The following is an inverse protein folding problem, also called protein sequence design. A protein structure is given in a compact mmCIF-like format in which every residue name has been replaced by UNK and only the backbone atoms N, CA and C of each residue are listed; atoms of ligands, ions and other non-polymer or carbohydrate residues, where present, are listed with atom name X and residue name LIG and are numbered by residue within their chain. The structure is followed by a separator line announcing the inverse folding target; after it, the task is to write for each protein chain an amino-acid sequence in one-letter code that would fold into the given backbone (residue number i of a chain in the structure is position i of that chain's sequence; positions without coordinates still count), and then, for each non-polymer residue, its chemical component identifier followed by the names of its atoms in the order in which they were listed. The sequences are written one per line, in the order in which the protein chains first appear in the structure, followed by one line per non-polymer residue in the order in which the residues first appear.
data_IF_282532818366
#
_entry.id   IF_282532818366
#
_cell.length_a   1.000
_cell.length_b   1.000
_cell.length_c   1.000
_cell.angle_alpha   90.00
_cell.angle_beta   90.00
_cell.angle_gamma   90.00
#
_symmetry.space_group_name_H-M   'P 1'
#
loop_
_entity.id
_entity.type
_entity.pdbx_description
1 polymer ?
#
# COMPACT_ATOMS: atom_id res chain seq x y z
N UNK A 1 -15.67 -18.74 12.49
CA UNK A 1 -14.45 -18.29 12.02
C UNK A 1 -13.74 -16.96 12.14
N UNK A 2 -13.18 -16.37 13.07
CA UNK A 2 -12.33 -14.82 12.68
C UNK A 2 -11.37 -15.21 11.60
N UNK A 3 -11.13 -14.46 10.18
CA UNK A 3 -10.16 -14.92 9.32
C UNK A 3 -8.15 -14.34 10.31
N UNK A 4 -7.93 -15.15 9.96
CA UNK A 4 -6.31 -14.71 10.56
C UNK A 4 -5.74 -14.19 9.23
N UNK A 5 -4.65 -12.83 9.47
CA UNK A 5 -4.22 -12.40 8.62
C UNK A 5 -2.76 -12.60 9.09
N UNK A 6 -1.70 -13.02 7.95
CA UNK A 6 -0.39 -12.80 7.80
C UNK A 6 0.49 -11.79 8.48
N UNK A 7 1.02 -11.74 9.08
CA UNK A 7 1.82 -10.43 9.43
C UNK A 7 1.85 -9.46 8.06
N UNK A 8 2.35 -9.69 7.59
CA UNK A 8 2.43 -9.03 5.91
C UNK A 8 1.04 -8.00 5.76
N UNK A 9 -0.16 -8.91 6.12
CA UNK A 9 -1.50 -8.23 6.09
C UNK A 9 -1.61 -7.45 6.83
N UNK A 10 -1.30 -7.52 8.10
CA UNK A 10 -1.39 -6.40 9.41
C UNK A 10 -0.79 -5.41 9.03
N UNK A 11 0.37 -5.38 8.62
CA UNK A 11 1.41 -4.17 8.48
C UNK A 11 1.00 -3.35 7.20
N UNK A 12 0.28 -4.00 6.26
CA UNK A 12 -0.60 -3.21 5.20
C UNK A 12 -1.37 -2.77 5.76
N UNK A 13 -2.28 -2.95 6.43
CA UNK A 13 -3.47 -2.65 6.98
C UNK A 13 -3.25 -1.54 7.71
N UNK A 14 -2.25 -1.38 8.86
CA UNK A 14 -1.52 -0.15 9.48
C UNK A 14 -0.88 0.60 8.77
N UNK A 15 -0.27 0.40 7.70
CA UNK A 15 0.48 1.53 7.04
C UNK A 15 -0.90 2.20 6.16
N UNK A 16 -1.72 0.99 5.29
CA UNK A 16 -2.79 1.77 4.95
C UNK A 16 -3.63 2.79 5.52
N UNK A 17 -3.85 2.64 6.53
CA UNK A 17 -4.67 3.13 8.02
C UNK A 17 -3.92 5.17 8.47
N UNK A 18 -2.62 4.78 8.76
CA UNK A 18 -1.97 5.73 8.75
C UNK A 18 -1.64 6.84 7.39
N UNK A 19 -1.90 6.23 6.35
CA UNK A 19 -1.70 7.05 4.85
C UNK A 19 -2.41 7.75 4.77
N UNK A 20 -3.77 6.84 5.04
CA UNK A 20 -5.01 7.46 4.83
C UNK A 20 -5.36 8.63 5.90
N UNK A 21 -5.29 8.40 7.17
CA UNK A 21 -5.27 9.72 8.15
C UNK A 21 -4.42 11.15 8.10
N UNK A 22 -2.80 10.52 7.62
CA UNK A 22 -2.28 11.93 7.18
C UNK A 22 -2.55 12.40 5.91
N UNK A 23 -3.10 11.52 5.09
CA UNK A 23 -3.81 12.04 3.75
C UNK A 23 -4.83 13.54 4.29
N UNK A 24 -5.76 13.20 5.01
CA UNK A 24 -6.78 13.47 5.87
C UNK A 24 -6.71 15.09 6.56
N UNK A 25 -5.45 14.82 7.41
CA UNK A 25 -4.48 16.02 8.17
C UNK A 25 -3.91 16.78 7.13
N UNK A 26 -3.33 16.26 5.96
CA UNK A 26 -2.64 17.32 4.91
C UNK A 26 -3.92 18.10 4.05
N UNK A 27 -5.13 17.23 3.57
CA UNK A 27 -6.63 17.93 3.00
C UNK A 27 -7.17 19.34 3.97
N UNK A 28 -6.99 18.91 5.62
CA UNK A 28 -7.38 19.55 6.72
C UNK A 28 -6.65 20.82 6.37
N UNK A 29 -5.02 20.49 6.50
CA UNK A 29 -4.29 22.24 6.48
C UNK A 29 -4.44 22.96 5.60
N UNK A 30 -4.75 22.27 4.55
CA UNK A 30 -4.76 22.92 2.94
C UNK A 30 -5.75 23.92 3.30
N UNK A 31 -7.12 23.32 3.66
CA UNK A 31 -8.18 23.82 3.96
C UNK A 31 -8.20 25.36 4.78
N UNK A 32 -7.95 24.74 6.16
CA UNK A 32 -7.21 25.87 6.82
C UNK A 32 -7.00 26.75 6.52
N UNK A 33 -5.88 26.73 6.11
CA UNK A 33 -4.81 27.64 5.25
C UNK A 33 -5.64 28.65 3.94
N UNK A 34 -6.82 28.26 3.19
CA UNK A 34 -7.36 28.90 2.29
C UNK A 34 -8.58 29.48 3.15
N UNK A 35 -9.34 28.94 4.09
CA UNK A 35 -9.74 29.66 4.91
C UNK A 35 -9.39 31.08 5.70
N UNK A 36 -7.81 31.06 5.75
CA UNK A 36 -7.26 32.03 6.05
C UNK A 36 -6.55 33.20 5.31
N UNK A 37 -7.45 32.98 4.12
CA UNK A 37 -7.43 33.56 2.87
C UNK A 37 -6.24 33.59 2.44
N UNK A 38 -5.15 32.60 2.76
CA UNK A 38 -3.44 32.53 1.83
C UNK A 38 -3.55 31.79 0.62
N UNK A 39 -3.33 32.38 -0.12
CA UNK A 39 -2.98 31.73 -1.64
C UNK A 39 -1.83 30.44 -1.72
N UNK A 40 -3.10 29.17 -2.18
CA UNK A 40 -2.54 28.14 -1.85
C UNK A 40 -1.34 27.88 -2.89
N UNK A 41 0.05 28.22 -2.79
CA UNK A 41 1.04 28.31 -3.76
C UNK A 41 1.65 26.66 -3.61
N UNK A 42 2.80 26.30 -4.26
CA UNK A 42 3.27 25.61 -4.00
C UNK A 42 4.29 25.45 -3.11
N UNK A 43 4.75 25.79 -2.19
CA UNK A 43 5.42 26.09 -0.95
C UNK A 43 4.62 26.20 0.12
N UNK A 44 3.48 26.29 0.27
CA UNK A 44 1.91 25.94 1.11
C UNK A 44 1.44 24.73 0.94
N UNK A 45 1.40 24.02 -0.23
CA UNK A 45 1.75 22.48 -0.41
C UNK A 45 2.51 21.47 0.03
N UNK A 46 3.97 21.76 -0.25
CA UNK A 46 4.67 21.48 0.61
C UNK A 46 5.17 21.38 2.27
N UNK A 47 5.16 22.16 2.53
CA UNK A 47 4.55 22.59 4.03
C UNK A 47 3.36 21.90 4.32
N UNK A 48 1.97 21.76 3.70
CA UNK A 48 1.24 20.66 4.31
C UNK A 48 1.37 19.59 4.42
N UNK A 49 2.44 18.94 3.49
CA UNK A 49 2.79 17.31 3.05
C UNK A 49 3.37 17.09 4.18
N UNK A 50 4.61 18.15 4.30
CA UNK A 50 6.15 17.90 5.35
C UNK A 50 4.89 18.27 6.62
N UNK A 51 4.48 19.03 6.75
CA UNK A 51 3.92 18.71 8.75
C UNK A 51 3.07 18.02 9.03
N UNK A 52 2.12 17.21 8.04
CA UNK A 52 1.26 15.84 8.11
C UNK A 52 1.93 14.98 7.61
N UNK A 53 3.26 14.82 7.53
CA UNK A 53 4.52 13.26 7.25
C UNK A 53 3.98 12.57 6.20
N UNK A 54 2.98 13.42 5.19
CA UNK A 54 2.62 12.58 4.04
C UNK A 54 3.31 11.42 3.08
N UNK A 55 4.57 12.06 3.11
CA UNK A 55 5.59 11.77 2.15
C UNK A 55 6.30 10.14 3.13
N UNK A 56 6.05 10.17 4.35
CA UNK A 56 6.93 9.04 5.59
C UNK A 56 5.94 7.87 4.97
N UNK A 57 4.59 8.28 5.61
CA UNK A 57 3.08 7.61 5.19
C UNK A 57 3.05 7.13 3.90
N UNK A 58 3.33 7.36 2.98
CA UNK A 58 3.31 7.34 1.84
C UNK A 58 4.79 6.00 1.46
N UNK A 59 5.84 6.23 1.98
CA UNK A 59 6.64 5.26 1.98
C UNK A 59 6.81 4.06 2.43
N UNK A 60 5.71 4.05 3.67
CA UNK A 60 5.93 3.26 4.74
C UNK A 60 4.82 2.76 4.40
N UNK A 61 3.53 2.97 3.24
CA UNK A 61 2.93 1.84 2.56
C UNK A 61 3.46 1.50 1.34
N UNK A 62 4.14 2.06 0.26
CA UNK A 62 4.96 1.60 -0.28
C UNK A 62 5.69 0.04 0.35
N UNK A 63 6.51 0.74 1.24
CA UNK A 63 7.40 -1.01 1.62
C UNK A 63 6.27 -1.80 2.03
N UNK A 64 4.98 -1.27 2.46
CA UNK A 64 4.10 -2.61 3.28
C UNK A 64 3.48 -3.46 2.23
N UNK A 65 3.59 -2.47 1.58
CA UNK A 65 2.79 -3.34 -0.29
C UNK A 65 3.86 -4.45 -1.00
N UNK A 66 5.07 -4.33 -1.04
CA UNK A 66 5.91 -4.74 -1.38
C UNK A 66 6.35 -6.13 -0.79
N UNK A 67 6.04 -5.88 0.96
CA UNK A 67 6.11 -6.64 1.50
C UNK A 67 4.79 -8.00 1.42
N UNK A 68 3.57 -7.55 1.20
CA UNK A 68 2.73 -8.17 0.89
C UNK A 68 2.63 -8.80 -0.11
N UNK A 69 3.16 -8.23 -1.47
CA UNK A 69 3.38 -8.92 -2.59
C UNK A 69 4.11 -10.04 -2.53
N UNK A 70 5.39 -9.87 -1.93
CA UNK A 70 6.22 -10.81 -1.52
C UNK A 70 6.14 -11.95 -0.32
N UNK A 71 5.34 -11.87 0.24
CA UNK A 71 4.50 -12.69 0.99
C UNK A 71 3.94 -13.74 0.45
N UNK A 72 2.79 -13.01 -0.42
CA UNK A 72 2.11 -14.00 -1.34
C UNK A 72 2.67 -14.62 -2.13
N UNK A 73 3.89 -14.10 -3.08
CA UNK A 73 4.14 -14.78 -3.82
C UNK A 73 4.83 -16.33 -3.13
N UNK A 74 5.49 -15.47 -2.26
CA UNK A 74 6.35 -16.85 -1.39
C UNK A 74 4.95 -18.19 -1.10
N UNK A 75 4.00 -17.17 -0.57
CA UNK A 75 2.90 -17.81 0.03
C UNK A 75 2.05 -19.22 -0.74
N UNK A 76 2.13 -18.88 -2.93
CA UNK A 76 1.27 -19.56 -3.10
C UNK A 76 2.28 -20.33 -3.94
N UNK A 77 3.76 -20.55 -3.69
CA UNK A 77 5.05 -21.25 -4.44
C UNK A 77 4.47 -22.64 -4.06
N UNK A 78 4.15 -23.32 -3.23
CA UNK A 78 3.82 -24.66 -3.18
C UNK A 78 2.28 -25.08 -4.06
N UNK A 79 1.38 -24.18 -4.26
CA UNK A 79 0.28 -24.75 -4.59
C UNK A 79 0.65 -25.21 -6.05
N UNK A 80 -0.33 -26.30 -6.12
CA UNK A 80 -0.49 -26.75 -7.79
C UNK A 80 -0.09 -26.14 -8.75
N UNK A 81 -1.46 -25.21 -9.19
CA UNK A 81 -1.51 -24.31 -9.53
C UNK A 81 -0.45 -23.18 -10.10
N UNK A 82 0.44 -22.66 -8.82
CA UNK A 82 1.84 -22.12 -9.15
C UNK A 82 2.87 -23.13 -9.97
N UNK A 83 2.97 -24.31 -9.49
CA UNK A 83 3.95 -25.03 -9.93
C UNK A 83 3.74 -25.45 -11.96
N UNK A 84 2.51 -25.77 -11.75
CA UNK A 84 1.89 -25.78 -13.43
C UNK A 84 1.65 -24.79 -14.35
N UNK A 85 1.91 -23.47 -14.06
CA UNK A 85 2.24 -22.85 -14.52
C UNK A 85 3.31 -20.76 -14.05
N UNK A 86 4.24 -21.89 -13.27
CA UNK A 86 5.59 -21.21 -12.30
C UNK A 86 5.62 -20.07 -13.44
N UNK A 87 6.17 -20.08 -14.85
CA UNK A 87 6.68 -19.13 -15.54
C UNK A 87 5.66 -17.92 -15.71
N UNK A 88 4.27 -18.00 -15.48
CA UNK A 88 3.19 -17.29 -15.64
C UNK A 88 3.54 -16.39 -14.56
N UNK A 89 3.34 -17.24 -12.93
CA UNK A 89 3.36 -15.93 -12.30
C UNK A 89 4.58 -15.82 -11.72
N UNK A 90 5.81 -15.79 -12.05
CA UNK A 90 6.93 -15.01 -11.63
C UNK A 90 7.09 -14.26 -12.90
N UNK A 91 6.59 -14.15 -14.35
CA UNK A 91 6.20 -12.76 -15.08
C UNK A 91 5.66 -12.05 -14.28
N UNK A 92 4.44 -12.58 -13.53
CA UNK A 92 3.13 -11.24 -13.27
C UNK A 92 3.70 -10.87 -12.05
N UNK A 93 4.41 -11.43 -11.28
CA UNK A 93 5.31 -10.83 -9.85
C UNK A 93 6.15 -9.63 -10.49
N UNK A 94 6.79 -9.93 -11.44
CA UNK A 94 7.98 -9.12 -11.99
C UNK A 94 7.84 -8.27 -12.24
N UNK A 95 6.35 -8.14 -13.31
CA UNK A 95 5.40 -6.78 -13.89
C UNK A 95 4.88 -6.00 -13.28
N UNK A 96 4.12 -7.01 -12.19
CA UNK A 96 3.55 -6.10 -11.58
C UNK A 96 4.18 -5.60 -10.22
N UNK A 97 5.16 -5.74 -9.58
CA UNK A 97 5.46 -4.39 -8.97
C UNK A 97 6.45 -3.25 -9.42
N UNK A 98 6.14 -2.84 -11.05
CA UNK A 98 6.77 -1.90 -12.07
C UNK A 98 5.73 -0.98 -12.11
N UNK A 99 4.16 -1.57 -12.26
CA UNK A 99 3.52 -0.94 -12.66
C UNK A 99 2.55 -0.77 -11.36
N UNK A 100 2.06 0.62 -11.57
CA UNK A 100 1.06 0.97 -10.14
C UNK A 100 -0.68 0.02 -10.48
N UNK A 101 -1.32 -0.43 -12.08
CA UNK A 101 -2.32 -0.60 -11.75
C UNK A 101 -2.01 -2.20 -11.36
N UNK A 102 -1.22 -2.91 -12.17
CA UNK A 102 -0.75 -4.40 -11.79
C UNK A 102 -0.53 -4.67 -10.25
N UNK A 103 0.35 -3.54 -9.87
CA UNK A 103 0.17 -3.47 -7.84
C UNK A 103 -1.00 -3.09 -7.36
N UNK A 104 -1.63 -2.81 -7.80
CA UNK A 104 -2.79 -2.84 -7.09
C UNK A 104 -3.64 -4.20 -7.37
N UNK A 105 -3.67 -4.75 -8.42
CA UNK A 105 -3.98 -6.51 -8.26
C UNK A 105 -3.39 -7.11 -7.52
N UNK A 106 -2.66 -7.30 -7.68
CA UNK A 106 -1.29 -8.08 -6.82
C UNK A 106 -1.95 -7.97 -5.15
N UNK A 107 -1.71 -6.66 -4.57
CA UNK A 107 -1.89 -6.26 -3.34
C UNK A 107 -3.56 -7.02 -3.02
N UNK A 108 -4.22 -6.79 -3.82
CA UNK A 108 -5.74 -7.13 -3.57
C UNK A 108 -5.84 -8.33 -3.52
N UNK A 109 -5.00 -9.64 -4.27
CA UNK A 109 -5.21 -10.97 -4.31
C UNK A 109 -4.31 -11.13 -3.07
N UNK A 110 -3.31 -10.36 -2.76
CA UNK A 110 -2.52 -11.01 -1.41
C UNK A 110 -3.16 -10.33 -0.08
N UNK A 111 -4.32 -9.71 -0.27
CA UNK A 111 -4.90 -9.59 1.03
C UNK A 111 -6.26 -10.29 0.68
N UNK A 112 -6.49 -11.24 -0.30
CA UNK A 112 -7.54 -12.43 0.12
C UNK A 112 -7.22 -13.21 -0.05
N UNK A 113 -6.22 -13.86 -0.10
CA UNK A 113 -5.60 -14.69 0.70
C UNK A 113 -5.55 -15.42 2.09
N UNK A 114 -6.07 -16.76 2.28
CA UNK A 114 -6.20 -17.22 3.73
C UNK A 114 -5.03 -17.62 4.64
N UNK A 115 -4.77 -17.21 5.50
CA UNK A 115 -3.58 -17.43 6.19
C UNK A 115 -3.91 -18.54 6.92
N UNK A 116 -3.89 -20.14 6.56
CA UNK A 116 -3.60 -21.34 7.05
C UNK A 116 -2.52 -21.39 8.10
N UNK A 117 -2.05 -20.37 8.94
CA UNK A 117 -1.08 -20.83 9.69
C UNK A 117 -2.00 -21.09 11.76
#
# INVERSE_FOLDING_TARGET
MKRRYSTAQIDYLGAKERFLHTSKQADKKLAEMKEKGKEIGQDEMEEAIEKSGFHKAYNDLIQAENRLIEWSHFYIKNETEYKERKASFEQLFKEGKNQPESRSILVDMAMHLKYEG
#
